data_IF_277957919484
#
_entry.id   IF_277957919484
#
_cell.length_a   1.000
_cell.length_b   1.000
_cell.length_c   1.000
_cell.angle_alpha   90.00
_cell.angle_beta   90.00
_cell.angle_gamma   90.00
#
_symmetry.space_group_name_H-M   'P 1'
#
loop_
_entity.id
_entity.type
_entity.pdbx_description
1 polymer ?
#
# COMPACT_ATOMS: atom_id res chain seq x y z
N UNK A 1 3.53 -10.88 38.68
CA UNK A 1 3.54 -10.46 38.15
C UNK A 1 3.50 -10.07 38.47
N UNK A 2 3.97 -10.96 38.38
CA UNK A 2 4.24 -10.66 38.27
C UNK A 2 4.30 -10.63 37.47
N UNK A 3 3.57 -10.80 37.34
CA UNK A 3 4.03 -10.65 36.99
C UNK A 3 4.44 -10.79 37.12
N UNK A 4 4.68 -10.92 37.07
CA UNK A 4 4.58 -10.53 36.69
C UNK A 4 4.53 -10.32 36.36
N UNK A 5 4.42 -10.91 35.96
CA UNK A 5 4.41 -10.56 35.83
C UNK A 5 4.22 -10.50 34.97
N UNK A 6 4.36 -11.26 34.82
CA UNK A 6 4.59 -10.86 34.59
C UNK A 6 4.68 -10.72 34.52
N UNK A 7 4.26 -10.78 33.75
CA UNK A 7 4.06 -10.73 33.53
C UNK A 7 4.74 -10.81 33.02
N UNK A 8 4.14 -11.35 32.97
CA UNK A 8 4.41 -11.07 32.31
C UNK A 8 4.03 -10.87 31.86
N UNK A 9 3.75 -11.39 31.99
CA UNK A 9 3.86 -11.00 31.31
C UNK A 9 3.86 -10.96 31.21
N UNK A 10 3.97 -11.64 30.64
CA UNK A 10 4.09 -11.06 30.18
C UNK A 10 3.61 -11.13 30.32
N UNK A 11 3.44 -11.68 29.99
CA UNK A 11 3.94 -11.26 29.93
C UNK A 11 3.28 -11.98 29.43
N UNK A 12 3.47 -12.40 29.45
CA UNK A 12 3.28 -11.75 29.08
C UNK A 12 2.49 -12.02 28.52
N UNK A 13 2.38 -12.75 27.82
CA UNK A 13 2.02 -12.77 27.28
C UNK A 13 1.50 -12.79 27.05
N UNK A 14 1.13 -13.32 27.10
CA UNK A 14 0.97 -13.55 26.78
C UNK A 14 0.66 -13.37 26.01
N UNK A 15 0.44 -13.63 25.70
CA UNK A 15 0.26 -13.43 25.39
C UNK A 15 -0.61 -13.01 24.45
N UNK A 16 -1.61 -13.02 24.69
CA UNK A 16 -1.25 -12.78 23.37
C UNK A 16 -2.20 -11.99 22.66
N UNK A 17 -2.75 -10.74 23.03
CA UNK A 17 -3.65 -9.84 22.43
C UNK A 17 -2.70 -8.31 22.40
N UNK A 18 -1.95 -8.16 23.53
CA UNK A 18 -0.82 -6.86 23.32
C UNK A 18 0.44 -7.35 22.68
N UNK A 19 0.98 -8.41 22.93
CA UNK A 19 2.07 -9.47 22.61
C UNK A 19 2.10 -9.03 20.96
N UNK A 20 0.87 -9.79 20.58
CA UNK A 20 0.84 -9.52 18.73
C UNK A 20 0.43 -8.35 17.93
N UNK A 21 -0.03 -7.70 19.15
CA UNK A 21 -0.18 -6.14 19.07
C UNK A 21 1.49 -5.24 18.48
N UNK A 22 2.21 -5.61 19.45
CA UNK A 22 3.11 -5.20 19.19
C UNK A 22 3.91 -5.17 18.14
N UNK A 23 3.59 -6.95 17.99
CA UNK A 23 4.28 -7.12 16.96
C UNK A 23 4.09 -7.18 15.64
N UNK A 24 3.19 -6.88 15.56
CA UNK A 24 2.35 -6.40 13.89
C UNK A 24 2.89 -4.89 13.29
N UNK A 25 2.80 -3.97 14.93
CA UNK A 25 3.68 -2.45 15.00
C UNK A 25 5.07 -2.81 14.33
N UNK A 26 5.89 -4.04 15.18
CA UNK A 26 7.04 -3.51 14.83
C UNK A 26 7.44 -4.56 13.55
N UNK A 27 6.66 -5.00 12.87
CA UNK A 27 6.50 -5.45 11.61
C UNK A 27 6.16 -4.64 10.72
N UNK A 28 6.01 -3.60 10.68
CA UNK A 28 5.74 -2.17 9.66
C UNK A 28 6.51 -1.72 9.41
N UNK A 29 6.71 -1.05 8.90
CA UNK A 29 7.72 -0.80 7.57
C UNK A 29 7.98 0.86 7.73
N UNK A 30 8.97 1.43 7.80
CA UNK A 30 8.82 3.09 8.00
C UNK A 30 8.33 4.30 7.17
N UNK A 31 8.33 3.48 5.94
CA UNK A 31 7.70 3.87 4.72
C UNK A 31 6.82 3.07 4.14
N UNK A 32 6.11 3.54 3.11
CA UNK A 32 5.21 2.32 2.25
C UNK A 32 5.11 3.03 1.09
N UNK A 33 5.36 2.03 0.29
CA UNK A 33 4.66 3.41 -1.53
C UNK A 33 3.54 2.78 -2.15
N UNK A 34 2.90 3.19 -2.51
CA UNK A 34 1.76 2.74 -3.38
C UNK A 34 2.03 3.36 -4.98
N UNK A 35 2.07 2.22 -5.93
CA UNK A 35 2.71 2.65 -7.56
C UNK A 35 1.35 2.22 -7.97
N UNK A 36 0.84 3.47 -9.09
CA UNK A 36 -0.26 3.03 -10.15
C UNK A 36 0.20 3.24 -11.55
N UNK A 37 -0.24 2.33 -12.18
CA UNK A 37 0.43 2.51 -13.72
C UNK A 37 -0.24 3.14 -14.94
N UNK A 38 0.41 3.33 -15.98
CA UNK A 38 -0.03 4.48 -16.96
C UNK A 38 -1.29 3.03 -18.04
N UNK A 39 -1.98 4.39 -18.68
CA UNK A 39 -2.95 3.69 -19.24
C UNK A 39 -2.34 2.62 -20.61
N UNK A 40 -3.00 1.28 -20.20
CA UNK A 40 -2.51 0.27 -21.04
C UNK A 40 -1.50 -0.34 -20.23
N UNK A 41 -0.81 -0.14 -19.84
CA UNK A 41 0.43 -0.88 -18.78
C UNK A 41 -0.46 -2.20 -18.61
N UNK A 42 0.27 -3.17 -18.42
CA UNK A 42 0.26 -4.20 -18.05
C UNK A 42 0.17 -4.48 -16.33
N UNK A 43 -0.38 -5.50 -15.60
CA UNK A 43 -0.65 -5.03 -14.42
C UNK A 43 0.74 -5.03 -13.66
N UNK A 44 0.80 -4.32 -12.34
CA UNK A 44 2.09 -3.85 -12.20
C UNK A 44 1.97 -2.37 -12.14
N UNK A 45 3.80 -2.25 -11.60
CA UNK A 45 3.52 -0.47 -11.42
C UNK A 45 4.10 0.27 -12.68
N UNK A 46 4.11 -0.37 -14.07
CA UNK A 46 3.87 0.28 -15.39
C UNK A 46 5.52 1.37 -15.04
N UNK A 47 5.01 2.51 -15.80
CA UNK A 47 6.58 3.03 -15.71
C UNK A 47 6.77 3.72 -14.04
N UNK A 48 5.65 3.85 -13.50
CA UNK A 48 6.11 4.04 -12.01
C UNK A 48 7.14 3.28 -11.15
N UNK A 49 7.26 2.53 -11.67
CA UNK A 49 8.33 1.27 -11.47
C UNK A 49 9.78 2.03 -11.06
N UNK A 50 9.86 2.79 -11.50
CA UNK A 50 11.72 3.72 -11.21
C UNK A 50 11.21 4.36 -10.34
N UNK A 51 10.68 5.30 -9.98
CA UNK A 51 10.22 5.72 -8.86
C UNK A 51 10.45 5.36 -7.83
N UNK A 52 9.04 4.22 -7.40
CA UNK A 52 9.02 2.94 -6.70
C UNK A 52 10.48 2.76 -6.13
N UNK A 53 11.44 1.91 -7.06
CA UNK A 53 12.54 1.28 -6.69
C UNK A 53 13.54 2.19 -6.36
N UNK A 54 13.65 3.11 -6.59
CA UNK A 54 14.31 4.48 -6.34
C UNK A 54 13.94 4.58 -4.67
N UNK A 55 12.73 4.88 -4.33
CA UNK A 55 12.59 5.16 -3.03
C UNK A 55 12.98 3.97 -1.91
N UNK A 56 13.02 2.35 -2.48
CA UNK A 56 13.00 1.42 -1.82
C UNK A 56 14.52 1.25 -1.84
N UNK A 57 15.14 1.82 -2.76
CA UNK A 57 16.90 1.40 -2.34
C UNK A 57 17.16 2.58 -1.47
N UNK A 58 16.58 4.17 -1.53
CA UNK A 58 17.09 5.09 -0.76
C UNK A 58 16.75 4.44 0.68
N UNK A 59 15.56 4.12 0.69
CA UNK A 59 15.33 3.44 2.30
C UNK A 59 15.17 1.89 2.61
N UNK A 60 16.32 1.67 2.92
CA UNK A 60 16.00 0.10 3.13
C UNK A 60 14.98 -0.25 4.09
N UNK A 61 14.41 -1.23 3.94
CA UNK A 61 12.91 -2.26 4.78
C UNK A 61 11.41 -1.23 4.77
N UNK A 62 11.66 -0.58 3.13
CA UNK A 62 10.20 0.11 2.61
C UNK A 62 10.08 -1.04 2.10
N UNK A 63 8.58 -0.98 1.51
CA UNK A 63 7.89 -1.73 1.09
C UNK A 63 6.72 -1.16 0.12
N UNK A 64 6.67 -2.09 -0.90
CA UNK A 64 5.53 -1.05 -1.95
C UNK A 64 4.01 -2.05 -1.84
N UNK A 65 3.87 -1.46 -2.88
CA UNK A 65 2.37 -2.60 -3.50
C UNK A 65 1.83 -1.55 -4.70
N UNK A 66 1.22 -2.51 -5.77
CA UNK A 66 0.95 -1.82 -6.86
C UNK A 66 -0.42 -1.88 -6.68
N UNK A 67 -0.65 -0.55 -7.61
CA UNK A 67 -2.63 -0.48 -7.37
C UNK A 67 -3.31 -1.03 -8.78
N UNK A 68 -4.34 -1.70 -8.20
CA UNK A 68 -5.04 -2.44 -8.65
C UNK A 68 -5.82 -2.00 -9.24
N UNK A 69 -5.92 -1.67 -10.63
CA UNK A 69 -7.47 -1.02 -11.43
C UNK A 69 -7.13 -0.91 -12.81
N UNK A 70 -8.15 -0.81 -13.85
CA UNK A 70 -8.38 -1.09 -14.97
C UNK A 70 -6.95 -0.56 -16.10
N UNK A 71 -6.71 0.62 -15.68
CA UNK A 71 -5.63 1.53 -16.16
C UNK A 71 -5.83 1.79 -18.05
N UNK A 72 -7.31 1.55 -18.53
CA UNK A 72 -8.15 1.92 -19.65
C UNK A 72 -8.25 2.69 -20.03
N UNK A 73 -8.46 3.24 -21.25
CA UNK A 73 -8.95 4.44 -21.98
C UNK A 73 -10.00 4.07 -23.38
N UNK A 74 -10.65 2.91 -23.19
CA UNK A 74 -11.66 2.43 -23.99
C UNK A 74 -11.39 1.23 -24.93
N UNK A 75 -10.07 0.71 -25.04
CA UNK A 75 -9.36 0.08 -25.29
C UNK A 75 -9.65 -1.44 -25.53
N UNK A 76 -9.74 -2.56 -26.53
CA UNK A 76 -10.52 -3.91 -25.90
C UNK A 76 -9.40 -4.62 -25.06
N UNK A 77 -7.88 -4.10 -24.97
CA UNK A 77 -6.91 -4.87 -24.56
C UNK A 77 -7.03 -4.89 -23.10
N UNK A 78 -7.53 -3.73 -22.28
CA UNK A 78 -7.94 -3.59 -20.96
C UNK A 78 -9.26 -3.80 -20.92
N UNK A 79 -10.19 -4.35 -21.68
CA UNK A 79 -11.70 -4.93 -21.47
C UNK A 79 -12.57 -3.48 -21.83
N UNK A 80 -12.13 -3.02 -22.63
CA UNK A 80 -13.30 -1.81 -23.06
C UNK A 80 -13.42 -0.56 -21.76
N UNK A 81 -12.69 -0.68 -20.73
CA UNK A 81 -13.23 0.39 -19.57
C UNK A 81 -13.25 1.52 -20.45
N UNK A 82 -14.09 2.76 -20.59
CA UNK A 82 -13.88 4.12 -20.81
C UNK A 82 -12.75 4.84 -19.65
N UNK A 83 -11.75 5.50 -19.85
CA UNK A 83 -10.56 6.83 -19.43
C UNK A 83 -11.51 6.96 -18.34
N UNK A 84 -12.85 7.54 -17.93
CA UNK A 84 -14.06 8.20 -16.81
C UNK A 84 -13.72 7.12 -16.23
N UNK A 85 -14.56 5.85 -16.51
CA UNK A 85 -14.53 5.13 -15.31
C UNK A 85 -13.48 4.45 -14.76
N UNK A 86 -12.28 4.26 -16.09
CA UNK A 86 -10.76 3.62 -15.14
C UNK A 86 -10.58 4.77 -13.89
N UNK A 87 -10.46 6.16 -14.33
CA UNK A 87 -10.33 6.87 -13.57
C UNK A 87 -10.73 6.97 -12.05
N UNK A 88 -12.07 7.02 -11.99
CA UNK A 88 -13.07 6.32 -11.05
C UNK A 88 -12.46 5.63 -10.32
N UNK A 89 -12.71 3.82 -10.70
CA UNK A 89 -11.64 3.33 -10.46
C UNK A 89 -10.35 3.12 -9.45
N UNK A 90 -9.36 3.55 -10.08
CA UNK A 90 -8.44 4.02 -9.46
C UNK A 90 -8.63 4.74 -8.24
N UNK A 91 -9.07 5.93 -8.51
CA UNK A 91 -9.70 6.86 -6.94
C UNK A 91 -9.93 5.77 -5.82
N UNK A 92 -10.87 4.76 -6.62
CA UNK A 92 -11.71 4.10 -5.32
C UNK A 92 -10.53 2.99 -4.99
N UNK A 93 -9.54 2.74 -5.59
CA UNK A 93 -8.60 1.61 -5.56
C UNK A 93 -7.76 2.16 -4.58
N UNK A 94 -7.45 3.23 -5.10
CA UNK A 94 -5.92 3.80 -4.32
C UNK A 94 -6.59 4.16 -2.73
N UNK A 95 -7.71 4.62 -2.70
CA UNK A 95 -8.57 5.30 -1.11
C UNK A 95 -8.84 3.59 -0.69
N UNK A 96 -8.71 2.84 -1.04
CA UNK A 96 -8.77 1.11 -0.29
C UNK A 96 -7.50 0.75 -0.31
N UNK A 97 -6.80 0.94 -0.63
CA UNK A 97 -5.26 0.35 -0.42
C UNK A 97 -4.82 1.27 0.54
N UNK A 98 -4.95 2.42 0.61
CA UNK A 98 -4.41 3.28 1.81
C UNK A 98 -4.78 3.44 2.81
N UNK A 99 -6.56 2.99 2.59
CA UNK A 99 -7.11 2.85 4.08
C UNK A 99 -6.99 1.58 4.77
N UNK A 100 -6.91 0.56 4.47
CA UNK A 100 -6.48 -1.05 4.25
C UNK A 100 -5.25 -0.45 5.01
N UNK A 101 -4.17 0.14 4.26
CA UNK A 101 -2.41 -0.28 4.97
C UNK A 101 -2.84 0.54 6.27
N UNK A 102 -3.03 2.00 6.50
CA UNK A 102 -3.21 2.65 7.42
C UNK A 102 -4.17 2.00 8.47
N UNK A 103 -4.69 1.62 8.55
CA UNK A 103 -5.99 0.48 9.44
C UNK A 103 -4.42 -0.52 9.87
N UNK A 104 -3.45 -1.42 9.32
CA UNK A 104 -2.79 -2.07 9.91
C UNK A 104 -1.17 -1.48 10.28
N UNK A 105 -0.95 -0.61 9.75
CA UNK A 105 0.02 0.45 9.99
C UNK A 105 0.27 1.81 10.42
N UNK A 106 -0.57 2.15 11.20
CA UNK A 106 -0.91 3.54 11.34
C UNK A 106 0.60 4.49 11.47
N UNK A 107 1.49 3.98 11.59
CA UNK A 107 2.95 5.03 11.76
C UNK A 107 3.48 5.31 10.64
N UNK A 108 3.31 4.12 9.81
CA UNK A 108 3.97 4.41 8.78
C UNK A 108 3.99 5.53 7.61
N UNK A 109 4.66 5.95 7.09
CA UNK A 109 4.69 7.21 6.36
C UNK A 109 3.91 6.62 5.05
N UNK A 110 3.39 7.24 4.48
CA UNK A 110 2.52 6.24 3.36
C UNK A 110 2.83 7.58 1.99
N UNK A 111 3.30 6.78 0.76
CA UNK A 111 4.21 7.88 -0.53
C UNK A 111 2.96 6.91 -1.32
N UNK A 112 2.51 8.15 -2.71
CA UNK A 112 1.74 7.84 -3.92
C UNK A 112 2.62 7.88 -4.95
N UNK A 113 2.65 7.07 -6.22
CA UNK A 113 3.15 6.99 -7.11
C UNK A 113 2.41 7.27 -7.66
N UNK A 114 1.98 8.09 -9.09
CA UNK A 114 1.46 7.79 -10.11
C UNK A 114 1.79 8.45 -11.25
N UNK A 115 1.71 7.58 -12.47
CA UNK A 115 1.97 8.05 -13.40
C UNK A 115 0.78 8.21 -14.40
N UNK A 116 0.77 9.09 -15.72
CA UNK A 116 -0.28 9.56 -16.57
C UNK A 116 -1.79 9.87 -16.02
N UNK A 117 -2.37 8.79 -16.20
CA UNK A 117 -3.92 8.50 -15.86
C UNK A 117 -4.09 8.74 -14.48
N UNK A 118 -3.38 7.70 -13.41
CA UNK A 118 -3.62 7.84 -12.02
C UNK A 118 -3.18 9.31 -11.40
N UNK A 119 -2.07 10.19 -12.08
CA UNK A 119 -2.05 11.72 -11.85
C UNK A 119 -3.24 12.60 -12.69
N UNK A 120 -4.33 11.96 -13.23
CA UNK A 120 -4.94 12.89 -13.25
C UNK A 120 -6.24 12.99 -12.48
N UNK A 121 -6.37 12.12 -11.25
CA UNK A 121 -7.20 12.23 -9.86
C UNK A 121 -6.63 13.15 -9.27
N UNK A 122 -8.09 14.38 -8.89
CA UNK A 122 -8.09 15.17 -8.41
C UNK A 122 -7.50 14.64 -7.15
#
# INVERSE_FOLDING_TARGET
>A
MLFTAVTLALLGQALAGPVDLEERQSSCPNIHVFGARETTAPAGYGSSSTVVNLILNAYPGSTSEAINYPACGGQSSCGGVSYGNSVVAGINAVASAVNSFNQRCPSTQLVLVGYSQVSSAP
#
